data_IF_938208005554
#
_entry.id   IF_938208005554
#
_cell.length_a   1.000
_cell.length_b   1.000
_cell.length_c   1.000
_cell.angle_alpha   90.00
_cell.angle_beta   90.00
_cell.angle_gamma   90.00
#
_symmetry.space_group_name_H-M   'P 1'
#
loop_
_entity.id
_entity.type
_entity.pdbx_description
1 polymer ?
#
# COMPACT_ATOMS: atom_id res chain seq x y z
N UNK A 1 5.40 -3.19 -14.25
CA UNK A 1 4.72 -2.36 -12.98
C UNK A 1 3.89 -3.52 -12.40
N UNK A 2 4.37 -3.88 -11.07
CA UNK A 2 4.13 -5.09 -10.09
C UNK A 2 2.80 -4.19 -9.01
N UNK A 3 1.41 -4.46 -9.32
CA UNK A 3 0.52 -3.61 -8.88
C UNK A 3 0.72 -3.96 -7.64
N UNK A 4 1.09 -4.83 -7.02
CA UNK A 4 2.11 -4.78 -5.74
C UNK A 4 3.13 -4.35 -4.78
N UNK A 5 3.36 -3.42 -5.44
CA UNK A 5 4.75 -2.59 -5.18
C UNK A 5 4.20 -0.76 -5.42
N UNK A 6 2.84 -0.66 -5.73
CA UNK A 6 2.63 0.52 -5.67
C UNK A 6 2.40 1.28 -4.22
N UNK A 7 3.24 2.26 -4.24
CA UNK A 7 2.98 3.21 -3.04
C UNK A 7 2.83 4.75 -3.17
N UNK A 8 1.86 4.80 -1.83
CA UNK A 8 1.07 6.42 -1.76
C UNK A 8 -0.12 6.55 -2.17
N UNK A 9 -1.09 7.22 -1.04
CA UNK A 9 -2.06 6.90 -1.46
C UNK A 9 -2.95 7.10 -2.61
N UNK A 10 -2.53 8.19 -3.03
CA UNK A 10 -3.15 9.21 -4.49
C UNK A 10 -2.90 7.52 -5.33
N UNK A 11 -1.18 6.76 -5.68
CA UNK A 11 -1.46 6.18 -6.61
C UNK A 11 -2.05 4.24 -6.31
N UNK A 12 -2.62 4.15 -5.50
CA UNK A 12 -3.38 3.15 -4.37
C UNK A 12 -4.70 3.37 -4.88
N UNK A 13 -5.20 4.79 -4.68
CA UNK A 13 -6.80 5.36 -4.72
C UNK A 13 -6.82 5.09 -6.61
N UNK A 14 -5.86 6.06 -7.17
CA UNK A 14 -5.77 6.03 -8.79
C UNK A 14 -5.87 4.00 -9.33
N UNK A 15 -5.09 3.23 -9.17
CA UNK A 15 -5.19 2.06 -9.47
C UNK A 15 -6.27 1.33 -9.21
N UNK A 16 -6.75 0.83 -7.94
CA UNK A 16 -7.34 0.16 -7.45
C UNK A 16 -8.85 0.80 -8.37
N UNK A 17 -9.58 2.43 -8.57
CA UNK A 17 -10.17 2.60 -9.23
C UNK A 17 -10.22 2.14 -10.79
N UNK A 18 -9.30 2.37 -11.32
CA UNK A 18 -9.13 2.08 -12.65
C UNK A 18 -9.46 0.73 -12.83
N UNK A 19 -8.91 -0.28 -11.93
CA UNK A 19 -8.83 -1.60 -11.40
C UNK A 19 -10.19 -2.11 -11.55
N UNK A 20 -11.31 -1.30 -10.42
CA UNK A 20 -12.79 -1.65 -10.41
C UNK A 20 -13.82 -1.65 -11.58
N UNK A 21 -13.20 -0.01 -12.20
CA UNK A 21 -14.04 0.08 -13.61
C UNK A 21 -13.51 -0.10 -14.79
N UNK A 22 -12.49 -1.00 -14.86
CA UNK A 22 -11.93 -1.93 -15.90
C UNK A 22 -12.75 -3.55 -15.57
N UNK A 23 -12.94 -3.89 -14.83
CA UNK A 23 -14.31 -5.30 -14.38
C UNK A 23 -14.82 -4.78 -14.70
N UNK A 24 -15.70 -3.33 -14.82
CA UNK A 24 -16.88 -3.16 -14.42
C UNK A 24 -17.75 -2.75 -16.29
N UNK A 25 -16.47 -2.67 -16.82
CA UNK A 25 -16.73 -2.08 -18.26
C UNK A 25 -16.66 -3.45 -18.92
N UNK A 26 -17.14 -4.82 -18.86
CA UNK A 26 -17.57 -6.11 -18.99
C UNK A 26 -16.99 -6.44 -20.42
N UNK A 27 -15.68 -5.93 -20.84
CA UNK A 27 -15.32 -6.28 -21.93
C UNK A 27 -14.52 -7.75 -21.88
N UNK A 28 -14.99 -8.17 -23.11
CA UNK A 28 -15.19 -10.00 -23.43
C UNK A 28 -13.84 -9.94 -23.51
N UNK A 29 -12.57 -9.04 -24.20
CA UNK A 29 -11.08 -9.12 -24.31
C UNK A 29 -10.31 -9.69 -23.11
N UNK A 30 -10.97 -8.89 -21.74
CA UNK A 30 -10.33 -9.39 -20.92
C UNK A 30 -10.17 -10.59 -20.43
N UNK A 31 -11.27 -11.45 -20.98
CA UNK A 31 -11.38 -12.82 -20.03
C UNK A 31 -10.38 -13.45 -21.43
N UNK A 32 -9.67 -13.15 -22.28
CA UNK A 32 -8.84 -13.89 -22.79
C UNK A 32 -7.40 -13.34 -22.57
N UNK A 33 -7.38 -12.64 -21.69
CA UNK A 33 -6.08 -12.32 -20.93
C UNK A 33 -5.36 -13.19 -20.16
N UNK A 34 -4.25 -13.97 -19.87
CA UNK A 34 -4.23 -14.43 -18.48
C UNK A 34 -2.47 -13.87 -17.96
N UNK A 35 -2.97 -14.01 -16.69
CA UNK A 35 -1.91 -13.04 -15.75
C UNK A 35 -1.36 -14.44 -14.91
N UNK A 36 -0.30 -13.79 -14.12
CA UNK A 36 0.24 -14.64 -12.95
C UNK A 36 -0.33 -14.35 -11.58
N UNK A 37 -0.98 -15.54 -11.19
CA UNK A 37 -1.63 -15.57 -10.17
C UNK A 37 -0.74 -16.21 -8.44
N UNK A 38 -1.03 -16.71 -7.99
CA UNK A 38 -0.41 -17.24 -7.00
C UNK A 38 0.69 -18.11 -7.12
N UNK A 39 1.69 -18.18 -6.65
CA UNK A 39 3.28 -18.60 -6.44
C UNK A 39 2.31 -20.39 -6.64
N UNK A 40 3.11 -21.81 -6.69
CA UNK A 40 2.65 -22.83 -6.33
C UNK A 40 4.22 -23.18 -5.99
N UNK A 41 3.97 -23.33 -4.41
CA UNK A 41 4.60 -23.95 -3.68
C UNK A 41 5.32 -25.13 -3.90
N UNK A 42 6.50 -25.18 -4.52
CA UNK A 42 7.50 -26.21 -5.29
C UNK A 42 8.26 -26.80 -4.02
N UNK A 43 8.79 -26.14 -3.19
CA UNK A 43 9.78 -26.65 -2.05
C UNK A 43 9.42 -25.94 -0.57
N UNK A 44 9.30 -26.53 0.65
CA UNK A 44 9.58 -26.46 1.39
C UNK A 44 10.62 -25.72 1.87
N UNK A 45 10.45 -24.88 2.68
CA UNK A 45 11.54 -24.14 3.27
C UNK A 45 12.38 -22.64 2.80
N UNK A 46 13.31 -21.94 3.05
CA UNK A 46 13.89 -21.05 2.28
C UNK A 46 14.69 -21.01 1.33
N UNK A 47 14.02 -20.58 0.03
CA UNK A 47 14.22 -20.83 -1.47
C UNK A 47 15.46 -19.97 -1.42
N UNK A 48 16.73 -20.17 -1.62
CA UNK A 48 17.56 -18.75 -1.82
C UNK A 48 17.83 -18.66 -3.51
N UNK A 49 18.34 -17.77 -3.40
CA UNK A 49 18.51 -17.09 -5.23
C UNK A 49 19.64 -18.45 -6.02
N UNK A 50 19.72 -19.31 -5.63
CA UNK A 50 21.00 -20.46 -5.93
C UNK A 50 19.77 -21.09 -6.38
N UNK A 51 18.87 -21.40 -5.65
CA UNK A 51 17.64 -22.41 -5.37
C UNK A 51 16.67 -22.12 -6.66
N UNK A 52 16.23 -20.94 -6.64
CA UNK A 52 15.49 -20.42 -7.34
C UNK A 52 15.98 -20.36 -9.10
N UNK A 53 17.51 -20.34 -9.49
CA UNK A 53 17.92 -20.72 -10.27
C UNK A 53 17.73 -22.16 -11.04
N UNK A 54 17.80 -23.29 -10.40
CA UNK A 54 18.03 -24.48 -10.61
C UNK A 54 16.53 -25.18 -11.02
N UNK A 55 15.59 -24.46 -9.57
CA UNK A 55 13.84 -24.86 -9.85
C UNK A 55 13.19 -23.52 -10.03
N UNK A 56 12.82 -23.05 -11.16
CA UNK A 56 12.53 -22.06 -11.12
C UNK A 56 10.93 -21.67 -10.36
N UNK A 57 10.73 -20.63 -10.07
CA UNK A 57 9.24 -20.44 -9.86
C UNK A 57 7.98 -20.91 -10.31
N UNK A 58 6.96 -21.81 -9.97
CA UNK A 58 6.08 -22.18 -10.96
C UNK A 58 4.73 -21.38 -10.45
N UNK A 59 3.89 -20.14 -11.40
CA UNK A 59 2.77 -19.46 -11.07
C UNK A 59 1.94 -20.30 -11.71
N UNK A 60 0.54 -20.47 -11.12
CA UNK A 60 -1.07 -20.52 -11.63
C UNK A 60 -1.00 -19.11 -12.13
N UNK A 61 -1.69 -19.73 -13.85
CA UNK A 61 -2.04 -18.86 -14.94
C UNK A 61 -3.47 -18.45 -14.36
N UNK A 62 -3.85 -17.48 -14.04
CA UNK A 62 -5.33 -16.81 -14.23
C UNK A 62 -5.98 -16.21 -15.24
N UNK A 63 -7.26 -15.98 -15.59
CA UNK A 63 -7.90 -14.79 -16.24
C UNK A 63 -7.94 -13.88 -15.26
N UNK A 64 -7.43 -12.95 -16.55
CA UNK A 64 -7.05 -11.50 -15.54
C UNK A 64 -8.28 -10.74 -14.92
N UNK A 65 -9.84 -11.08 -15.10
CA UNK A 65 -10.77 -10.71 -14.58
C UNK A 65 -10.66 -11.07 -12.75
N UNK A 66 -10.01 -12.51 -13.00
CA UNK A 66 -9.74 -13.19 -11.27
C UNK A 66 -8.77 -12.31 -10.54
N UNK A 67 -7.71 -11.87 -11.40
CA UNK A 67 -6.78 -11.50 -10.86
C UNK A 67 -6.83 -9.69 -10.26
N UNK A 68 -7.59 -9.48 -11.58
CA UNK A 68 -8.27 -8.00 -10.86
C UNK A 68 -9.07 -8.14 -9.29
N UNK A 69 -10.18 -8.83 -9.76
CA UNK A 69 -10.94 -9.50 -8.09
C UNK A 69 -9.93 -9.79 -6.99
N UNK A 70 -9.05 -10.59 -7.00
CA UNK A 70 -8.15 -10.62 -6.31
C UNK A 70 -7.31 -9.73 -5.65
N UNK A 71 -6.47 -8.76 -6.44
CA UNK A 71 -5.93 -7.25 -5.93
C UNK A 71 -6.91 -6.75 -5.71
N UNK A 72 -8.25 -6.29 -5.77
CA UNK A 72 -9.11 -5.78 -5.24
C UNK A 72 -9.58 -5.95 -4.08
N UNK A 73 -9.83 -7.38 -3.23
CA UNK A 73 -9.98 -8.06 -2.43
C UNK A 73 -8.77 -7.37 -1.29
N UNK A 74 -7.55 -7.84 -1.95
CA UNK A 74 -6.16 -7.60 -0.87
C UNK A 74 -6.44 -6.23 -1.11
N UNK A 75 -6.25 -5.05 -1.43
CA UNK A 75 -6.77 -3.62 -1.12
C UNK A 75 -7.73 -3.41 -0.38
N UNK A 76 -8.61 -4.17 0.08
CA UNK A 76 -9.73 -4.25 0.81
C UNK A 76 -9.08 -4.86 2.27
N UNK A 77 -8.87 -5.97 2.03
CA UNK A 77 -7.89 -6.36 3.41
C UNK A 77 -6.81 -5.37 3.87
N UNK A 78 -5.84 -5.29 3.10
CA UNK A 78 -5.23 -4.30 3.93
C UNK A 78 -5.65 -2.80 4.37
N UNK A 79 -6.58 -1.93 3.92
CA UNK A 79 -7.29 -0.64 4.61
C UNK A 79 -7.54 -1.63 5.80
N UNK A 80 -8.48 -2.42 6.04
CA UNK A 80 -8.91 -2.82 7.23
C UNK A 80 -8.34 -3.23 8.14
N UNK A 81 -7.09 -3.67 7.99
CA UNK A 81 -6.09 -4.40 8.50
C UNK A 81 -5.15 -2.88 9.32
N UNK A 82 -4.96 -1.76 8.54
CA UNK A 82 -4.96 -0.23 8.87
C UNK A 82 -5.72 0.59 9.63
N UNK A 83 -7.26 0.03 9.64
CA UNK A 83 -8.19 0.40 10.11
C UNK A 83 -7.74 0.40 11.69
N UNK A 84 -8.05 -1.33 12.05
CA UNK A 84 -7.71 -2.00 12.92
C UNK A 84 -6.58 -1.64 13.91
N UNK A 85 -5.22 -1.28 13.16
CA UNK A 85 -4.16 -1.11 14.03
C UNK A 85 -4.28 0.67 14.38
N UNK A 86 -4.91 1.58 13.78
CA UNK A 86 -5.11 2.87 14.32
C UNK A 86 -6.05 3.05 15.75
N UNK A 87 -6.76 1.97 15.82
CA UNK A 87 -7.74 1.96 17.26
C UNK A 87 -7.01 1.37 17.82
N UNK A 88 -5.78 0.29 17.90
CA UNK A 88 -5.28 0.10 18.84
C UNK A 88 -3.73 0.84 19.07
N UNK A 89 -3.40 1.87 18.02
CA UNK A 89 -1.98 2.52 18.17
C UNK A 89 -2.74 3.68 19.14
N UNK A 90 -3.08 4.32 20.01
CA UNK A 90 -2.68 5.68 20.87
C UNK A 90 -0.91 4.94 21.63
N UNK A 91 -0.37 4.54 20.84
CA UNK A 91 1.03 3.94 21.25
C UNK A 91 1.94 4.35 21.17
N UNK A 92 3.09 5.09 21.87
CA UNK A 92 4.11 4.94 21.54
C UNK A 92 5.29 5.87 20.66
N UNK A 93 4.44 7.01 20.07
CA UNK A 93 4.78 7.57 19.35
C UNK A 93 4.58 9.25 20.10
N UNK A 94 4.12 9.13 21.26
CA UNK A 94 4.25 10.51 22.19
C UNK A 94 5.27 11.32 21.78
N UNK A 95 5.74 12.63 21.54
CA UNK A 95 6.00 13.76 21.38
C UNK A 95 7.05 13.44 22.68
N UNK A 96 8.35 13.45 22.49
CA UNK A 96 9.19 13.68 23.94
C UNK A 96 8.86 14.99 24.33
N UNK A 97 8.04 15.47 25.28
CA UNK A 97 7.98 17.07 25.63
C UNK A 97 8.99 16.84 26.61
N UNK A 98 10.37 18.00 26.47
CA UNK A 98 11.17 18.23 27.20
C UNK A 98 10.82 19.41 28.27
N UNK A 99 10.19 19.01 29.02
CA UNK A 99 9.61 19.60 30.11
C UNK A 99 10.12 19.29 31.86
N UNK A 100 10.92 19.96 32.27
CA UNK A 100 11.27 19.51 33.73
C UNK A 100 12.37 18.54 33.90
N UNK A 101 13.78 19.33 33.44
CA UNK A 101 14.92 18.51 34.39
C UNK A 101 15.38 19.92 34.97
N UNK A 102 14.70 20.19 36.01
CA UNK A 102 14.93 21.08 37.15
C UNK A 102 16.00 20.12 37.73
N UNK A 103 17.36 20.67 38.31
CA UNK A 103 18.04 19.85 39.74
C UNK A 103 18.79 18.82 39.11
N UNK A 104 20.48 19.22 38.60
CA UNK A 104 21.70 18.56 39.19
C UNK A 104 22.71 18.79 38.54
N UNK A 105 22.97 19.94 38.52
CA UNK A 105 24.48 20.84 38.64
C UNK A 105 25.36 19.80 39.11
N UNK A 106 26.07 19.07 38.73
CA UNK A 106 27.57 18.70 38.80
C UNK A 106 27.98 17.27 38.11
N UNK A 107 27.43 16.88 37.43
CA UNK A 107 27.53 15.46 36.43
C UNK A 107 28.07 15.53 35.44
N UNK A 108 27.93 16.49 34.53
CA UNK A 108 28.51 16.89 33.23
C UNK A 108 30.05 17.49 32.42
N UNK A 109 30.40 17.75 33.58
CA UNK A 109 32.24 18.24 33.29
C UNK A 109 33.37 17.19 32.74
N UNK A 110 33.18 16.67 31.68
CA UNK A 110 34.44 16.44 31.02
C UNK A 110 33.91 15.57 29.73
N UNK A 111 33.19 16.15 28.84
CA UNK A 111 33.45 15.66 27.48
C UNK A 111 33.52 17.32 27.02
N UNK A 112 34.57 17.57 26.76
CA UNK A 112 34.65 19.02 25.61
C UNK A 112 35.66 18.71 24.77
N UNK A 113 35.59 19.44 23.61
CA UNK A 113 36.94 19.92 22.42
C UNK A 113 37.38 18.64 21.47
N UNK A 114 36.05 18.86 20.43
CA UNK A 114 36.62 19.53 19.16
C UNK A 114 35.29 20.55 19.34
N UNK A 115 35.49 21.72 19.87
CA UNK A 115 34.16 22.46 19.47
C UNK A 115 34.64 23.48 18.08
N UNK A 116 33.95 22.90 17.01
CA UNK A 116 33.71 23.53 15.63
C UNK A 116 31.73 23.61 16.22
N UNK A 117 31.54 25.13 16.54
CA UNK A 117 30.66 25.82 16.50
C UNK A 117 29.77 25.66 15.15
N UNK A 118 28.66 24.91 14.30
CA UNK A 118 28.00 24.86 13.49
C UNK A 118 27.64 26.57 13.35
N UNK A 119 28.21 27.92 12.73
CA UNK A 119 27.68 28.92 12.84
C UNK A 119 25.98 28.84 12.00
N UNK A 120 25.28 29.82 12.44
CA UNK A 120 24.32 30.11 11.55
C UNK A 120 24.33 30.03 10.56
N UNK A 121 25.49 30.72 9.56
CA UNK A 121 25.75 30.37 8.39
C UNK A 121 25.85 29.17 8.08
N UNK A 122 26.63 28.27 8.85
CA UNK A 122 26.79 26.60 8.03
C UNK A 122 25.33 25.74 8.07
N UNK A 123 24.49 26.28 8.97
CA UNK A 123 23.05 25.61 8.91
C UNK A 123 22.34 26.26 7.77
N UNK A 124 22.42 27.53 7.17
CA UNK A 124 21.86 28.26 5.96
C UNK A 124 22.39 27.24 5.29
N UNK A 125 24.00 27.69 5.06
CA UNK A 125 24.70 26.98 3.71
C UNK A 125 23.93 25.47 3.41
N UNK A 126 23.65 24.74 4.52
CA UNK A 126 23.23 23.28 4.77
C UNK A 126 21.94 23.59 3.75
N UNK A 127 21.43 24.08 4.67
CA UNK A 127 19.57 24.65 4.25
C UNK A 127 19.38 24.59 2.57
N UNK A 128 20.66 25.49 2.36
CA UNK A 128 20.48 25.88 0.73
C UNK A 128 20.84 24.70 -0.02
N UNK A 129 21.56 23.88 -0.05
CA UNK A 129 22.23 22.54 -0.33
C UNK A 129 21.04 21.23 -0.10
N UNK A 130 20.25 21.71 0.98
CA UNK A 130 19.09 20.53 0.42
C UNK A 130 17.99 21.78 -0.01
N UNK A 131 17.61 22.49 -0.68
CA UNK A 131 16.87 23.16 -0.93
C UNK A 131 17.06 23.38 -2.60
N UNK A 132 18.49 23.73 -2.59
CA UNK A 132 19.08 23.82 -4.43
C UNK A 132 18.73 22.82 -5.41
N UNK A 133 18.18 21.27 -4.75
CA UNK A 133 17.73 19.97 -5.64
C UNK A 133 16.08 20.53 -5.35
N UNK A 134 14.95 21.19 -4.70
CA UNK A 134 13.97 21.29 -4.43
C UNK A 134 13.19 21.63 -5.90
N UNK A 135 13.69 22.33 -6.92
CA UNK A 135 13.31 23.18 -8.66
C UNK A 135 12.64 21.66 -9.06
N UNK A 136 13.16 20.53 -8.71
CA UNK A 136 12.39 18.94 -9.93
C UNK A 136 11.35 19.08 -8.89
N UNK A 137 10.43 19.51 -7.35
CA UNK A 137 9.85 19.26 -6.74
C UNK A 137 8.41 18.99 -7.47
N UNK A 138 8.24 18.40 -7.90
CA UNK A 138 6.71 17.34 -7.66
C UNK A 138 5.67 18.12 -8.44
N UNK A 139 5.52 18.29 -9.67
CA UNK A 139 4.24 18.74 -10.42
C UNK A 139 2.93 17.42 -10.18
N UNK A 140 3.77 16.20 -10.09
CA UNK A 140 2.57 15.22 -9.30
C UNK A 140 1.99 15.50 -8.57
N UNK A 141 2.29 16.14 -7.15
CA UNK A 141 1.62 16.55 -6.23
C UNK A 141 0.85 17.39 -6.16
N UNK A 142 0.75 18.64 -7.16
CA UNK A 142 -0.28 19.57 -7.64
C UNK A 142 -1.20 18.93 -7.91
N UNK A 143 -0.90 18.10 -9.19
CA UNK A 143 -2.06 17.70 -9.95
C UNK A 143 -2.92 16.24 -9.06
N UNK A 144 -2.35 15.92 -7.89
CA UNK A 144 -2.78 14.86 -6.90
C UNK A 144 -3.74 15.54 -6.20
N UNK A 145 -3.18 16.75 -5.77
CA UNK A 145 -4.46 17.58 -4.67
C UNK A 145 -5.45 17.93 -5.37
N UNK A 146 -6.00 18.44 -6.44
CA UNK A 146 -6.88 19.03 -7.75
C UNK A 146 -7.59 17.91 -7.77
N UNK A 147 -7.00 16.98 -7.58
CA UNK A 147 -7.66 15.27 -8.31
C UNK A 147 -8.63 14.96 -7.24
N UNK A 148 -10.11 14.71 -7.58
CA UNK A 148 -10.97 14.56 -6.47
C UNK A 148 -11.09 12.89 -6.60
N UNK A 149 -10.13 12.36 -7.26
CA UNK A 149 -10.21 11.02 -7.01
C UNK A 149 -8.88 10.57 -5.41
N UNK A 150 -8.37 11.93 -5.20
CA UNK A 150 -7.29 11.72 -4.00
C UNK A 150 -8.27 11.99 -2.88
N UNK A 151 -9.92 12.50 -2.93
CA UNK A 151 -10.39 12.53 -1.78
C UNK A 151 -11.68 11.82 -1.81
N UNK A 152 -11.62 10.11 -2.07
CA UNK A 152 -12.72 9.04 -2.02
C UNK A 152 -12.55 8.60 -1.02
N UNK A 153 -13.13 8.03 0.04
CA UNK A 153 -12.76 6.96 0.77
C UNK A 153 -12.79 5.84 0.09
N UNK A 154 -11.51 4.89 -0.54
CA UNK A 154 -10.98 3.48 -0.78
C UNK A 154 -12.29 2.75 -0.24
N UNK A 155 -12.21 2.70 1.35
CA UNK A 155 -13.07 1.45 1.83
C UNK A 155 -14.33 1.38 1.46
N UNK A 156 -15.39 2.27 1.44
CA UNK A 156 -16.77 2.50 0.92
C UNK A 156 -16.59 2.61 -0.42
N UNK A 157 -15.62 3.12 -1.44
CA UNK A 157 -15.49 2.45 -2.90
C UNK A 157 -15.78 1.45 -3.03
N UNK A 158 -14.70 0.30 -2.76
CA UNK A 158 -14.18 -1.22 -2.62
C UNK A 158 -15.90 -1.93 -2.13
N UNK A 159 -15.92 -1.13 -0.80
CA UNK A 159 -17.53 -2.56 -0.62
C UNK A 159 -18.66 -1.83 -1.51
N UNK A 160 -19.01 -0.62 -1.63
CA UNK A 160 -20.21 -0.36 -2.77
C UNK A 160 -19.75 -1.15 -4.26
N UNK A 161 -18.77 -0.95 -4.74
CA UNK A 161 -18.16 -1.69 -5.98
C UNK A 161 -18.77 -3.74 -5.76
N UNK A 162 -17.85 -3.88 -4.28
CA UNK A 162 -17.95 -5.24 -4.37
C UNK A 162 -19.94 -5.69 -4.48
N UNK A 163 -20.39 -4.77 -3.68
CA UNK A 163 -22.16 -4.94 -3.56
C UNK A 163 -22.57 -4.73 -4.87
N UNK A 164 -22.24 -3.92 -5.79
CA UNK A 164 -23.12 -3.48 -7.01
C UNK A 164 -22.34 -4.63 -7.76
N UNK A 165 -21.60 -5.04 -8.57
CA UNK A 165 -20.58 -6.45 -9.10
C UNK A 165 -21.10 -8.14 -8.59
N UNK A 166 -21.84 -8.23 -6.81
CA UNK A 166 -22.51 -9.11 -7.25
C UNK A 166 -24.02 -8.99 -7.30
N UNK A 167 -24.67 -7.93 -7.42
CA UNK A 167 -26.13 -7.71 -7.65
C UNK A 167 -26.02 -7.76 -9.52
N UNK A 168 -25.31 -7.57 -10.16
CA UNK A 168 -25.06 -7.06 -11.32
C UNK A 168 -24.46 -8.60 -12.24
N UNK A 169 -23.54 -9.57 -11.56
CA UNK A 169 -23.15 -10.75 -11.74
C UNK A 169 -22.99 -11.56 -11.16
N UNK A 170 -23.68 -11.79 -10.11
CA UNK A 170 -23.64 -12.97 -9.25
C UNK A 170 -22.82 -14.16 -9.43
N UNK A 171 -22.94 -14.86 -10.54
CA UNK A 171 -22.55 -16.19 -11.18
C UNK A 171 -21.43 -15.80 -11.36
N UNK A 172 -21.03 -15.22 -11.91
CA UNK A 172 -19.64 -14.61 -11.94
C UNK A 172 -18.45 -14.48 -11.08
N UNK A 173 -18.88 -13.73 -10.00
CA UNK A 173 -18.18 -13.35 -8.79
C UNK A 173 -17.80 -14.82 -7.86
N UNK A 174 -19.18 -15.83 -7.86
CA UNK A 174 -19.00 -17.07 -7.28
C UNK A 174 -18.13 -17.62 -7.77
N UNK A 175 -18.00 -17.68 -9.01
CA UNK A 175 -17.46 -18.64 -9.59
C UNK A 175 -15.50 -18.03 -9.78
N UNK A 176 -15.46 -16.56 -9.60
CA UNK A 176 -13.86 -15.88 -9.04
C UNK A 176 -13.53 -16.90 -8.20
N UNK A 177 -14.55 -16.30 -6.76
CA UNK A 177 -14.53 -16.57 -5.87
C UNK A 177 -13.86 -18.03 -4.66
N UNK A 178 -14.09 -18.98 -5.72
CA UNK A 178 -13.56 -20.43 -5.48
C UNK A 178 -12.06 -20.14 -6.34
N UNK A 179 -11.78 -19.53 -7.24
CA UNK A 179 -10.12 -19.36 -7.25
C UNK A 179 -9.50 -18.54 -5.97
N UNK A 180 -9.94 -18.07 -5.49
CA UNK A 180 -9.12 -16.79 -4.57
C UNK A 180 -8.97 -17.35 -3.69
N UNK A 181 -7.49 -16.81 -2.51
CA UNK A 181 -7.24 -17.20 -1.51
C UNK A 181 -8.06 -17.25 -0.38
N UNK A 182 -8.29 -17.69 0.74
CA UNK A 182 -9.25 -18.04 1.96
C UNK A 182 -9.50 -16.59 2.58
N UNK A 183 -8.34 -15.45 2.85
CA UNK A 183 -8.53 -14.57 3.17
C UNK A 183 -9.13 -13.51 2.46
N UNK A 184 -8.90 -13.17 0.96
CA UNK A 184 -9.44 -13.09 -0.15
C UNK A 184 -10.90 -13.04 -0.16
N UNK A 185 -10.96 -14.43 0.15
CA UNK A 185 -13.04 -15.02 -0.20
C UNK A 185 -13.62 -14.44 1.24
N UNK A 186 -13.23 -14.34 2.15
CA UNK A 186 -13.69 -13.72 3.87
C UNK A 186 -13.81 -12.23 3.50
N UNK A 187 -12.77 -11.63 2.97
CA UNK A 187 -13.09 -9.60 3.45
C UNK A 187 -14.06 -9.89 2.10
N UNK A 188 -14.18 -10.09 0.78
CA UNK A 188 -15.54 -10.28 0.00
C UNK A 188 -16.59 -10.61 0.96
N UNK A 189 -16.56 -11.58 1.43
CA UNK A 189 -18.19 -12.30 2.12
C UNK A 189 -18.29 -11.23 3.34
N UNK A 190 -16.94 -10.47 4.04
CA UNK A 190 -17.82 -9.67 5.05
C UNK A 190 -18.50 -8.64 4.67
N UNK A 191 -17.99 -7.88 3.62
CA UNK A 191 -18.71 -6.85 2.60
C UNK A 191 -20.43 -7.45 2.37
N UNK A 192 -20.37 -8.21 1.93
CA UNK A 192 -22.01 -9.00 1.14
C UNK A 192 -22.72 -8.92 2.13
N UNK A 193 -22.43 -9.32 3.31
CA UNK A 193 -22.97 -9.59 4.38
C UNK A 193 -23.77 -8.55 5.34
N UNK A 194 -23.28 -7.68 4.71
CA UNK A 194 -23.95 -6.38 5.79
C UNK A 194 -25.46 -6.19 4.99
#
# INVERSE_FOLDING_TARGET
>A
MIVGQIMGAYQIKVTTSALALLLTSRHNELAKIYVQGHLIKSHEGITTRSKAKSAPDQWVMLPLPTKIVALLADALTEIQEQVLAADDEDSDWEEVQADGIENDKEFLYSVSTSSGKATDEQLEAMVKVFNEDQDDQYVDGLLSVADPLNQINLANYLVDFFVSFSQSDRQFLDHICKSLSQSQRSAIQLVLKR
#
